data_IF_699078887281
#
_entry.id   IF_699078887281
#
_cell.length_a   1.000
_cell.length_b   1.000
_cell.length_c   1.000
_cell.angle_alpha   90.00
_cell.angle_beta   90.00
_cell.angle_gamma   90.00
#
_symmetry.space_group_name_H-M   'P 1'
#
loop_
_entity.id
_entity.type
_entity.pdbx_description
1 polymer ?
#
# COMPACT_ATOMS: atom_id res chain seq x y z
N UNK A 1 35.82 -16.11 53.67
CA UNK A 1 34.34 -15.02 53.73
C UNK A 1 34.51 -14.75 51.80
N UNK A 2 35.70 -15.36 51.38
CA UNK A 2 35.53 -14.71 50.12
C UNK A 2 34.26 -15.32 48.57
N UNK A 3 34.13 -16.36 49.00
CA UNK A 3 33.02 -17.19 47.90
C UNK A 3 31.67 -16.70 48.40
N UNK A 4 31.31 -16.55 49.04
CA UNK A 4 29.73 -16.23 49.56
C UNK A 4 29.50 -14.99 48.71
N UNK A 5 30.15 -13.87 49.03
CA UNK A 5 29.70 -12.42 48.40
C UNK A 5 30.20 -12.22 46.54
N UNK A 6 30.28 -13.26 45.83
CA UNK A 6 30.76 -13.33 44.54
C UNK A 6 29.26 -13.89 44.04
N UNK A 7 28.94 -14.63 45.02
CA UNK A 7 27.77 -15.57 44.50
C UNK A 7 26.06 -14.62 44.49
N UNK A 8 26.31 -13.90 45.87
CA UNK A 8 25.10 -12.84 46.02
C UNK A 8 25.00 -11.29 44.89
N UNK A 9 26.53 -11.47 43.82
CA UNK A 9 26.80 -10.02 43.07
C UNK A 9 26.19 -10.81 42.07
N UNK A 10 26.19 -12.15 41.68
CA UNK A 10 25.53 -13.40 40.51
C UNK A 10 24.22 -13.14 40.51
N UNK A 11 23.41 -13.50 41.75
CA UNK A 11 22.31 -13.22 41.99
C UNK A 11 21.41 -12.12 41.54
N UNK A 12 21.88 -11.05 41.94
CA UNK A 12 21.96 -9.66 42.26
C UNK A 12 22.03 -9.00 40.73
N UNK A 13 23.03 -9.42 39.80
CA UNK A 13 23.23 -9.03 38.52
C UNK A 13 22.29 -9.62 37.64
N UNK A 14 21.83 -10.96 38.00
CA UNK A 14 21.02 -11.99 37.02
C UNK A 14 19.70 -11.01 37.38
N UNK A 15 19.17 -10.76 38.23
CA UNK A 15 18.23 -10.00 38.83
C UNK A 15 17.92 -8.75 38.28
N UNK A 16 18.83 -8.28 38.09
CA UNK A 16 18.79 -6.37 37.37
C UNK A 16 18.83 -6.90 36.37
N UNK A 17 19.22 -7.80 35.26
CA UNK A 17 19.23 -7.93 33.84
C UNK A 17 17.40 -8.56 33.29
N UNK A 18 16.68 -9.43 34.50
CA UNK A 18 15.59 -9.92 34.10
C UNK A 18 14.76 -8.44 34.49
N UNK A 19 14.81 -7.75 35.07
CA UNK A 19 13.91 -6.75 35.62
C UNK A 19 14.01 -5.70 34.34
N UNK A 20 15.32 -5.20 33.77
CA UNK A 20 14.91 -4.59 32.50
C UNK A 20 15.26 -5.02 31.33
N UNK A 21 14.93 -6.34 31.25
CA UNK A 21 14.50 -7.29 29.87
C UNK A 21 12.76 -6.74 30.42
N UNK A 22 12.40 -7.30 31.24
CA UNK A 22 10.61 -7.11 31.60
C UNK A 22 10.61 -5.36 31.27
N UNK A 23 11.09 -4.49 31.77
CA UNK A 23 10.36 -3.43 31.51
C UNK A 23 11.03 -2.55 29.45
N UNK A 24 11.94 -3.57 28.99
CA UNK A 24 12.39 -3.05 27.64
C UNK A 24 10.93 -3.51 27.08
N UNK A 25 10.26 -4.74 27.41
CA UNK A 25 9.14 -5.62 26.90
C UNK A 25 7.69 -4.89 27.10
N UNK A 26 7.57 -4.64 28.15
CA UNK A 26 6.51 -3.62 28.56
C UNK A 26 6.74 -2.79 28.14
N UNK A 27 7.38 -1.40 27.77
CA UNK A 27 7.94 -0.35 26.69
C UNK A 27 7.81 -0.69 25.69
N UNK A 28 7.66 -1.53 24.93
CA UNK A 28 7.25 -2.44 23.58
C UNK A 28 5.93 -2.80 23.06
N UNK A 29 5.79 -3.17 24.42
CA UNK A 29 4.02 -3.43 24.38
C UNK A 29 3.17 -2.12 23.99
N UNK A 30 3.48 -1.21 25.17
CA UNK A 30 2.81 -0.12 25.44
C UNK A 30 3.05 0.92 24.20
N UNK A 31 4.12 1.04 23.66
CA UNK A 31 4.57 1.61 22.29
C UNK A 31 3.66 0.90 21.63
N UNK A 32 3.63 -0.59 20.78
CA UNK A 32 2.88 -0.98 20.12
C UNK A 32 1.23 -0.74 20.14
N UNK A 33 0.79 -1.13 21.60
CA UNK A 33 -0.41 -0.68 22.13
C UNK A 33 -0.94 1.27 21.99
N UNK A 34 0.04 1.94 21.53
CA UNK A 34 0.09 3.25 21.42
C UNK A 34 -0.14 3.45 20.00
N UNK A 35 1.02 3.34 18.83
CA UNK A 35 0.55 3.22 17.95
C UNK A 35 -0.78 2.16 17.19
N UNK A 36 -1.01 0.98 17.86
CA UNK A 36 -2.24 0.83 17.42
C UNK A 36 -3.74 1.30 17.66
N UNK A 37 -3.79 2.38 19.04
CA UNK A 37 -3.96 3.23 19.36
C UNK A 37 -4.46 4.58 18.27
N UNK A 38 -3.77 4.75 17.72
CA UNK A 38 -3.51 6.01 16.97
C UNK A 38 -3.83 5.44 15.96
N UNK A 39 -3.65 4.03 15.32
CA UNK A 39 -4.02 3.43 13.81
C UNK A 39 -5.23 3.35 13.92
N UNK A 40 -6.28 3.16 15.10
CA UNK A 40 -7.51 3.01 15.15
C UNK A 40 -7.99 4.45 15.12
N UNK A 41 -7.48 5.65 16.24
CA UNK A 41 -8.17 6.74 15.85
C UNK A 41 -8.02 7.64 14.67
N UNK A 42 -7.26 7.40 13.53
CA UNK A 42 -6.84 7.67 12.87
C UNK A 42 -7.77 7.31 11.89
N UNK A 43 -7.97 5.60 11.87
CA UNK A 43 -9.24 4.74 10.51
C UNK A 43 -10.78 5.42 11.16
N UNK A 44 -10.85 5.96 12.67
CA UNK A 44 -12.29 6.52 12.93
C UNK A 44 -11.82 8.24 12.47
N UNK A 45 -11.24 8.53 12.24
CA UNK A 45 -11.03 9.71 11.93
C UNK A 45 -11.40 10.07 10.45
N UNK A 46 -11.21 8.87 9.46
CA UNK A 46 -10.84 9.17 8.11
C UNK A 46 -12.27 8.58 7.69
N UNK A 47 -13.00 7.31 8.62
CA UNK A 47 -14.28 6.86 8.22
C UNK A 47 -15.08 8.16 8.57
N UNK A 48 -15.06 8.80 9.70
CA UNK A 48 -15.88 10.04 9.56
C UNK A 48 -15.77 11.34 8.77
N UNK A 49 -14.70 11.41 8.00
CA UNK A 49 -14.26 12.32 7.50
C UNK A 49 -15.04 11.93 5.77
N UNK A 50 -14.95 10.57 5.58
CA UNK A 50 -15.48 10.02 4.47
C UNK A 50 -16.91 10.17 4.50
N UNK A 51 -18.02 9.66 5.70
CA UNK A 51 -19.22 9.07 5.99
C UNK A 51 -19.78 10.54 6.33
N UNK A 52 -19.58 11.79 6.34
CA UNK A 52 -20.15 13.10 6.72
C UNK A 52 -21.34 13.02 5.76
N UNK A 53 -21.98 12.31 4.92
CA UNK A 53 -23.33 12.36 4.24
C UNK A 53 -22.91 13.12 3.20
N UNK A 54 -22.16 13.12 2.61
CA UNK A 54 -21.85 14.35 1.71
C UNK A 54 -20.83 13.74 0.06
N UNK A 55 -20.12 12.73 0.69
CA UNK A 55 -19.31 12.44 -0.46
C UNK A 55 -20.35 10.84 -0.80
N UNK A 56 -20.27 10.30 -2.00
CA UNK A 56 -21.68 9.11 -2.60
C UNK A 56 -20.59 8.01 -2.06
N UNK A 57 -21.21 6.84 -1.48
CA UNK A 57 -20.85 5.71 -1.45
C UNK A 57 -21.16 4.52 -2.50
N UNK A 58 -20.15 4.11 -2.67
CA UNK A 58 -20.38 2.90 -4.16
C UNK A 58 -20.15 1.99 -3.16
N UNK A 59 -21.02 0.62 -4.18
CA UNK A 59 -20.67 -0.60 -3.86
C UNK A 59 -19.53 -1.40 -4.54
N UNK A 60 -19.68 -2.49 -4.76
CA UNK A 60 -18.90 -3.35 -5.81
C UNK A 60 -19.77 -4.72 -6.50
N UNK A 61 -19.12 -4.88 -7.72
CA UNK A 61 -19.68 -6.59 -7.84
C UNK A 61 -17.98 -7.58 -8.38
N UNK A 62 -18.32 -8.28 -7.71
CA UNK A 62 -17.06 -9.40 -8.18
C UNK A 62 -17.65 -9.96 -9.62
N UNK A 63 -16.77 -9.22 -10.71
CA UNK A 63 -16.86 -9.90 -12.00
C UNK A 63 -15.83 -11.41 -11.90
N UNK A 64 -15.23 -11.68 -11.38
CA UNK A 64 -14.04 -12.93 -11.54
C UNK A 64 -13.02 -12.73 -10.32
N UNK A 65 -12.61 -14.18 -9.61
CA UNK A 65 -11.64 -13.85 -9.19
C UNK A 65 -10.72 -14.91 -9.75
N UNK A 66 -9.13 -14.46 -9.37
CA UNK A 66 -8.17 -15.05 -10.13
C UNK A 66 -7.05 -15.17 -8.20
N UNK A 67 -5.90 -16.46 -8.67
CA UNK A 67 -5.42 -16.78 -7.66
C UNK A 67 -4.30 -15.90 -7.47
N UNK A 68 -4.17 -15.37 -6.02
CA UNK A 68 -2.83 -14.58 -5.53
C UNK A 68 -1.93 -14.92 -4.79
N UNK A 69 -0.57 -14.83 -5.11
CA UNK A 69 0.18 -15.47 -3.96
C UNK A 69 0.18 -15.08 -2.30
N UNK A 70 -0.20 -15.79 -1.52
CA UNK A 70 -0.51 -15.74 -0.48
C UNK A 70 0.81 -15.68 0.26
N UNK A 71 2.18 -15.22 0.05
CA UNK A 71 3.13 -14.64 0.75
C UNK A 71 3.47 -13.36 -0.01
N UNK A 72 3.10 -12.90 -1.08
CA UNK A 72 2.99 -11.32 -1.68
C UNK A 72 2.48 -10.00 -0.42
N UNK A 73 3.37 -9.79 0.03
CA UNK A 73 3.11 -8.25 1.12
C UNK A 73 3.04 -7.25 -0.35
N UNK A 74 1.76 -7.27 -0.74
CA UNK A 74 1.75 -6.35 -2.16
C UNK A 74 1.81 -4.49 -1.53
N UNK A 75 2.33 -3.88 -2.46
CA UNK A 75 2.42 -2.78 -2.24
C UNK A 75 2.63 -1.28 -3.13
N UNK A 76 2.25 -1.93 -4.71
CA UNK A 76 2.03 -1.42 -5.54
C UNK A 76 1.67 -2.73 -6.50
N UNK A 77 0.70 -2.82 -7.63
CA UNK A 77 0.01 -3.36 -8.40
C UNK A 77 0.05 -2.52 -9.88
N UNK A 78 0.18 -3.21 -10.98
CA UNK A 78 -0.21 -2.32 -12.04
C UNK A 78 -0.39 -3.23 -13.38
N UNK A 79 -1.11 -3.00 -14.02
CA UNK A 79 -1.87 -3.80 -15.37
C UNK A 79 -1.09 -3.04 -16.86
N UNK A 80 -0.67 -4.18 -17.56
CA UNK A 80 0.08 -3.60 -18.55
C UNK A 80 0.18 -5.17 -19.52
N UNK A 81 -0.16 -4.95 -20.58
CA UNK A 81 0.28 -5.88 -22.24
C UNK A 81 0.12 -7.08 -21.51
N UNK A 82 -1.28 -7.46 -20.88
CA UNK A 82 -1.77 -8.89 -20.43
C UNK A 82 -1.61 -9.21 -19.19
N UNK A 83 -0.03 -8.72 -18.44
CA UNK A 83 0.65 -8.74 -17.05
C UNK A 83 0.15 -8.04 -16.32
N UNK A 84 0.13 -8.42 -14.87
CA UNK A 84 0.37 -7.35 -13.98
C UNK A 84 1.68 -7.78 -13.72
N UNK A 85 1.75 -6.06 -13.17
CA UNK A 85 3.31 -5.94 -12.46
C UNK A 85 2.70 -5.65 -10.66
N UNK A 86 3.53 -6.31 -10.58
CA UNK A 86 3.46 -6.37 -8.71
C UNK A 86 4.42 -5.79 -8.11
N UNK A 87 5.15 -5.12 -6.91
CA UNK A 87 5.82 -4.65 -5.92
C UNK A 87 5.39 -5.06 -4.51
N UNK A 88 6.21 -5.57 -3.93
CA UNK A 88 5.86 -6.62 -3.10
C UNK A 88 6.96 -5.95 -1.29
N UNK A 89 6.41 -5.96 -0.53
CA UNK A 89 7.19 -5.28 0.39
C UNK A 89 7.98 -6.46 1.37
N UNK A 90 9.26 -5.63 2.66
CA UNK A 90 9.58 -6.92 3.82
C UNK A 90 10.90 -6.25 3.06
N UNK A 91 12.17 -5.61 4.47
CA UNK A 91 13.46 -5.81 4.73
C UNK A 91 14.26 -7.39 3.95
N UNK A 92 14.92 -6.99 3.06
CA UNK A 92 15.49 -8.55 2.35
C UNK A 92 14.59 -9.51 1.95
N UNK A 93 13.05 -9.36 1.84
CA UNK A 93 12.47 -9.86 0.79
C UNK A 93 11.42 -9.08 -0.29
N UNK A 94 11.69 -8.03 -0.54
CA UNK A 94 10.89 -7.03 -1.44
C UNK A 94 11.73 -7.64 -2.96
N UNK A 95 10.68 -7.72 -3.57
CA UNK A 95 10.76 -7.64 -5.32
C UNK A 95 9.74 -6.81 -5.61
N UNK A 96 10.52 -6.82 -6.99
CA UNK A 96 9.02 -6.66 -8.31
C UNK A 96 9.33 -7.65 -9.25
N UNK A 97 8.05 -8.22 -10.00
CA UNK A 97 7.45 -9.12 -10.11
C UNK A 97 6.56 -8.94 -11.18
N UNK A 98 6.71 -9.41 -12.32
CA UNK A 98 5.51 -9.80 -13.29
C UNK A 98 5.08 -10.94 -13.25
N UNK A 99 3.74 -10.65 -13.10
CA UNK A 99 3.12 -12.04 -13.02
C UNK A 99 1.68 -12.30 -14.14
N UNK A 100 1.50 -13.45 -14.39
CA UNK A 100 0.35 -13.68 -15.18
C UNK A 100 -1.30 -13.84 -14.23
N UNK A 101 -1.85 -12.97 -15.20
CA UNK A 101 -3.31 -12.65 -14.40
C UNK A 101 -3.69 -13.75 -13.97
N UNK A 102 -3.84 -14.22 -14.89
CA UNK A 102 -5.15 -15.80 -15.12
C UNK A 102 -4.94 -16.95 -13.85
N UNK A 103 -3.55 -17.18 -13.74
CA UNK A 103 -3.16 -18.28 -12.90
C UNK A 103 -2.43 -17.96 -11.44
N UNK A 104 -1.88 -16.52 -11.50
CA UNK A 104 -1.42 -15.68 -10.32
C UNK A 104 0.38 -16.40 -10.51
N UNK A 105 0.62 -16.77 -11.33
CA UNK A 105 1.94 -17.33 -11.20
C UNK A 105 2.88 -16.18 -11.60
N UNK A 106 4.28 -15.62 -10.91
CA UNK A 106 5.30 -15.20 -11.69
C UNK A 106 5.95 -15.71 -12.85
N UNK A 107 5.68 -14.89 -13.86
CA UNK A 107 6.71 -15.28 -14.87
C UNK A 107 8.06 -14.53 -14.88
N UNK A 108 8.14 -13.22 -14.16
CA UNK A 108 9.82 -13.09 -14.21
C UNK A 108 9.91 -11.93 -12.68
N UNK A 109 11.03 -12.06 -12.08
CA UNK A 109 11.38 -11.13 -10.68
C UNK A 109 12.60 -10.98 -10.69
N UNK A 110 12.96 -9.70 -9.70
CA UNK A 110 13.56 -9.22 -9.58
C UNK A 110 13.75 -8.78 -8.28
N UNK A 111 14.46 -9.02 -7.05
CA UNK A 111 15.05 -8.90 -5.61
C UNK A 111 15.54 -7.32 -5.68
N UNK A 112 14.80 -6.62 -4.81
CA UNK A 112 15.15 -5.58 -4.17
C UNK A 112 17.05 -5.63 -3.42
N UNK A 113 17.55 -4.44 -3.22
CA UNK A 113 18.72 -4.55 -1.85
C UNK A 113 17.46 -4.66 -0.86
N UNK A 114 18.47 -5.72 -0.21
CA UNK A 114 17.44 -5.62 1.21
C UNK A 114 17.39 -4.77 2.33
N UNK A 115 18.08 -3.26 2.29
CA UNK A 115 18.24 -2.65 3.36
C UNK A 115 16.94 -1.79 2.37
N UNK A 116 16.42 -2.17 1.49
CA UNK A 116 14.90 -1.46 0.94
C UNK A 116 14.07 -2.22 1.14
N UNK A 117 12.94 -1.79 1.84
CA UNK A 117 11.43 -1.96 1.79
C UNK A 117 10.52 -1.39 0.48
N UNK A 118 10.74 -2.49 -0.06
CA UNK A 118 9.98 -2.06 -1.75
C UNK A 118 8.02 -1.29 -1.47
N UNK A 119 8.10 -0.31 -2.33
CA UNK A 119 6.80 -0.06 -2.40
C UNK A 119 5.28 -0.22 -3.40
N UNK A 120 5.40 1.24 -3.68
CA UNK A 120 4.08 1.10 -4.69
C UNK A 120 4.90 1.17 -6.15
N UNK A 121 4.51 0.74 -7.63
CA UNK A 121 4.82 0.11 -8.35
C UNK A 121 3.91 0.70 -9.80
N UNK A 122 4.66 1.86 -10.48
CA UNK A 122 3.70 2.12 -11.71
C UNK A 122 4.42 2.15 -13.33
N UNK A 123 3.84 1.52 -13.99
CA UNK A 123 4.21 1.70 -15.28
C UNK A 123 4.22 2.93 -16.21
N UNK A 124 6.06 3.50 -16.49
CA UNK A 124 6.26 4.23 -17.27
C UNK A 124 6.88 4.34 -18.49
N UNK A 125 5.97 4.02 -19.36
CA UNK A 125 6.60 3.93 -21.32
C UNK A 125 6.74 2.58 -20.87
N UNK A 126 8.25 2.29 -21.31
CA UNK A 126 8.94 1.23 -21.41
C UNK A 126 9.65 0.80 -20.10
N UNK A 127 9.37 1.67 -19.10
CA UNK A 127 10.03 1.12 -17.96
C UNK A 127 9.37 1.25 -17.19
N UNK A 128 9.23 0.64 -15.50
CA UNK A 128 8.98 0.77 -14.69
C UNK A 128 9.22 1.29 -13.32
N UNK A 129 8.80 1.85 -12.77
CA UNK A 129 9.14 2.83 -11.34
C UNK A 129 8.74 1.86 -9.94
N UNK A 130 9.68 1.82 -9.27
CA UNK A 130 9.11 1.53 -7.54
C UNK A 130 10.10 2.14 -6.59
N UNK A 131 8.88 2.32 -5.51
CA UNK A 131 9.13 3.07 -4.74
C UNK A 131 9.49 2.36 -3.42
N UNK A 132 10.44 3.25 -2.29
CA UNK A 132 10.83 2.24 -1.15
C UNK A 132 10.10 2.86 -0.02
N UNK A 133 9.66 2.48 1.22
CA UNK A 133 9.05 3.20 2.26
C UNK A 133 10.00 4.26 2.68
N UNK A 134 10.84 4.10 3.73
CA UNK A 134 11.67 5.24 4.37
C UNK A 134 13.14 5.58 3.78
N UNK A 135 13.55 5.38 2.60
CA UNK A 135 14.80 5.01 2.08
C UNK A 135 14.85 6.80 1.19
N UNK A 136 13.67 7.00 0.84
CA UNK A 136 13.66 8.36 -0.08
C UNK A 136 14.36 8.32 -1.41
N UNK A 137 14.10 6.76 -1.72
CA UNK A 137 14.80 6.52 -3.19
C UNK A 137 13.86 5.44 -4.14
N UNK A 138 13.59 5.97 -5.37
CA UNK A 138 13.05 5.59 -6.32
C UNK A 138 13.88 4.61 -7.17
N UNK A 139 13.69 3.65 -7.73
CA UNK A 139 14.48 2.34 -8.42
C UNK A 139 13.21 2.86 -9.90
N UNK A 140 14.40 2.54 -10.94
CA UNK A 140 13.79 2.44 -12.23
C UNK A 140 14.10 1.29 -12.81
N UNK A 141 13.31 0.57 -13.69
CA UNK A 141 13.39 -0.98 -14.02
C UNK A 141 13.28 -0.74 -15.63
N UNK A 142 14.07 -1.75 -16.76
CA UNK A 142 13.70 -2.00 -17.74
C UNK A 142 12.65 -2.86 -17.40
N UNK A 143 11.28 -2.71 -18.19
CA UNK A 143 10.19 -3.61 -18.48
C UNK A 143 10.22 -4.56 -18.85
N UNK A 144 10.97 -4.58 -20.09
CA UNK A 144 10.90 -5.93 -20.59
C UNK A 144 11.75 -7.39 -19.74
N UNK A 145 12.97 -6.81 -19.25
CA UNK A 145 13.68 -7.72 -18.06
C UNK A 145 13.70 -7.73 -16.47
N UNK A 146 13.08 -6.48 -15.85
CA UNK A 146 12.96 -6.44 -14.97
C UNK A 146 14.73 -6.04 -14.43
N UNK A 147 15.68 -5.12 -15.24
CA UNK A 147 16.91 -5.27 -14.73
C UNK A 147 16.59 -3.52 -14.34
N UNK A 148 17.17 -3.41 -13.30
CA UNK A 148 17.19 -1.95 -12.35
C UNK A 148 18.76 -1.20 -13.27
N UNK A 149 17.91 -0.31 -14.13
CA UNK A 149 18.55 0.90 -15.02
C UNK A 149 19.16 2.33 -14.51
N UNK A 150 18.32 2.42 -12.99
CA UNK A 150 18.47 3.55 -12.52
C UNK A 150 18.06 3.85 -11.01
N UNK A 151 18.02 5.06 -10.85
CA UNK A 151 17.44 5.09 -9.64
C UNK A 151 16.84 6.79 -9.30
N UNK A 152 16.48 7.26 -8.45
CA UNK A 152 15.88 8.70 -8.51
C UNK A 152 15.87 9.37 -6.73
N UNK A 153 15.70 10.17 -6.22
CA UNK A 153 15.40 10.73 -4.76
C UNK A 153 13.81 11.21 -4.52
N UNK A 154 13.16 11.44 -3.61
CA UNK A 154 12.04 12.31 -3.34
C UNK A 154 12.24 12.28 -1.60
N UNK A 155 12.16 13.43 -1.00
CA UNK A 155 12.06 14.14 0.52
C UNK A 155 11.02 13.12 1.20
N UNK A 156 10.05 12.89 0.88
CA UNK A 156 9.04 12.16 1.41
C UNK A 156 9.24 10.29 1.82
N UNK A 157 8.44 10.15 2.74
CA UNK A 157 8.05 8.65 2.68
C UNK A 157 7.51 8.46 1.18
N UNK A 158 7.64 7.02 0.59
CA UNK A 158 6.89 6.30 -0.57
C UNK A 158 6.18 5.30 -0.37
N UNK A 159 4.82 5.39 -0.92
CA UNK A 159 3.62 4.44 -0.38
C UNK A 159 3.18 3.88 -1.68
N UNK A 160 2.46 4.81 -2.24
CA UNK A 160 1.88 4.26 -3.58
C UNK A 160 2.30 5.04 -4.65
N UNK A 161 2.10 4.59 -6.08
CA UNK A 161 2.63 5.57 -7.23
C UNK A 161 1.88 4.87 -8.57
N UNK A 162 1.40 6.09 -9.45
CA UNK A 162 1.19 5.67 -10.68
C UNK A 162 1.45 6.84 -11.56
N UNK A 163 0.36 6.85 -13.33
CA UNK A 163 0.55 7.38 -13.84
C UNK A 163 -0.66 8.09 -14.61
N UNK A 164 -0.58 9.43 -14.80
CA UNK A 164 -1.30 10.22 -15.86
C UNK A 164 -1.63 10.46 -17.07
N UNK A 165 -0.41 9.53 -17.32
CA UNK A 165 0.40 9.25 -18.46
C UNK A 165 1.73 10.67 -19.08
N UNK A 166 1.51 11.88 -18.39
CA UNK A 166 2.16 12.91 -18.27
C UNK A 166 3.07 12.94 -17.07
N UNK A 167 2.59 12.76 -15.82
CA UNK A 167 3.25 12.64 -14.54
C UNK A 167 3.22 11.57 -14.30
N UNK A 168 4.04 10.94 -12.82
CA UNK A 168 3.84 10.29 -12.36
C UNK A 168 3.23 11.10 -10.50
N UNK A 169 2.47 10.35 -10.02
CA UNK A 169 1.64 10.74 -8.63
C UNK A 169 1.74 9.91 -7.50
N UNK A 170 2.10 9.90 -6.41
CA UNK A 170 2.52 9.55 -5.83
C UNK A 170 1.99 9.76 -3.96
N UNK A 171 1.79 8.42 -3.62
CA UNK A 171 1.77 9.05 -1.97
C UNK A 171 2.32 8.50 -0.78
N UNK A 172 2.54 8.93 0.04
CA UNK A 172 3.36 9.01 1.58
C UNK A 172 2.80 8.77 2.51
N UNK A 173 1.00 8.38 2.69
CA UNK A 173 0.24 7.87 3.63
C UNK A 173 -0.14 9.14 4.21
N UNK A 174 0.28 10.28 4.04
CA UNK A 174 -0.40 11.67 4.42
C UNK A 174 -2.04 11.83 3.40
N UNK A 175 -2.88 12.82 3.98
CA UNK A 175 -3.57 13.76 2.80
C UNK A 175 -3.01 14.12 1.50
N UNK A 176 -1.64 14.10 1.31
CA UNK A 176 -1.15 14.60 0.02
C UNK A 176 -0.66 13.81 -0.95
N UNK A 177 -1.10 13.94 -2.35
CA UNK A 177 -0.60 13.66 -3.66
C UNK A 177 0.39 14.47 -3.97
N UNK A 178 1.83 13.96 -4.66
CA UNK A 178 2.86 14.47 -5.14
C UNK A 178 2.80 14.10 -6.54
N UNK A 179 3.04 15.21 -7.51
CA UNK A 179 3.06 15.28 -9.17
C UNK A 179 4.79 15.15 -8.89
N UNK A 180 5.26 14.29 -9.87
CA UNK A 180 6.71 14.01 -10.38
C UNK A 180 6.65 14.10 -12.07
N UNK A 181 8.03 14.63 -12.59
CA UNK A 181 8.32 14.47 -13.81
C UNK A 181 8.45 12.89 -14.32
N UNK A 182 8.20 12.76 -15.17
CA UNK A 182 8.53 11.34 -16.00
C UNK A 182 9.38 10.95 -16.25
N UNK A 183 9.92 12.02 -17.01
CA UNK A 183 11.91 11.38 -17.30
C UNK A 183 12.41 11.86 -15.85
N UNK A 184 12.54 13.10 -15.41
CA UNK A 184 13.83 14.04 -14.42
C UNK A 184 13.02 13.07 -12.52
N UNK A 185 11.94 12.14 -12.77
CA UNK A 185 11.40 12.31 -11.25
C UNK A 185 11.70 13.20 -10.01
N UNK A 186 11.65 14.42 -10.76
CA UNK A 186 11.50 15.98 -9.69
C UNK A 186 10.03 16.41 -9.88
N UNK A 187 9.34 16.78 -8.59
CA UNK A 187 8.73 17.14 -8.17
C UNK A 187 7.97 18.50 -8.52
N UNK A 188 6.89 18.05 -9.39
CA UNK A 188 6.29 19.32 -10.34
C UNK A 188 5.28 19.88 -9.38
N UNK A 189 5.11 19.32 -8.36
CA UNK A 189 3.98 20.28 -7.46
C UNK A 189 3.40 18.81 -6.58
N UNK A 190 2.00 19.61 -5.67
CA UNK A 190 1.07 18.52 -4.81
C UNK A 190 -0.18 18.82 -4.90
N UNK A 191 -0.92 18.46 -4.40
CA UNK A 191 -2.42 18.35 -4.04
C UNK A 191 -2.85 17.76 -2.75
N UNK A 192 -3.69 18.92 -1.97
CA UNK A 192 -4.36 17.82 -0.88
C UNK A 192 -5.35 17.05 -1.00
N UNK A 193 -5.67 15.69 -0.46
CA UNK A 193 -7.10 15.33 -0.74
C UNK A 193 -8.04 15.73 0.24
N UNK A 194 -9.43 15.78 0.44
CA UNK A 194 -9.95 16.05 0.85
C UNK A 194 -11.47 15.26 0.71
N UNK A 195 -12.22 15.26 1.63
CA UNK A 195 -13.54 14.61 1.60
C UNK A 195 -14.43 15.64 2.10
N UNK A 196 -15.65 16.16 1.44
CA UNK A 196 -16.03 17.28 1.63
C UNK A 196 -15.54 18.23 2.47
N UNK A 197 -14.29 18.78 2.23
CA UNK A 197 -13.21 19.79 3.32
C UNK A 197 -12.42 19.57 4.34
N UNK A 198 -12.73 17.76 4.05
CA UNK A 198 -11.69 17.49 5.32
C UNK A 198 -10.94 16.56 4.82
N UNK A 199 -9.57 17.10 5.03
CA UNK A 199 -8.27 15.99 4.73
C UNK A 199 -8.62 15.08 5.11
N UNK A 200 -8.03 13.71 4.12
CA UNK A 200 -8.24 12.30 3.86
C UNK A 200 -7.05 11.66 4.02
N UNK A 201 -6.58 11.19 5.44
CA UNK A 201 -4.79 10.49 5.30
C UNK A 201 -5.16 9.38 5.21
N UNK A 202 -4.06 8.36 5.01
CA UNK A 202 -3.79 7.30 4.46
C UNK A 202 -3.54 6.38 3.06
N UNK A 203 -3.70 7.73 2.24
CA UNK A 203 -3.49 7.52 0.56
C UNK A 203 -2.24 6.23 0.58
N UNK A 204 -2.72 5.28 0.42
CA UNK A 204 -1.99 4.46 -0.04
C UNK A 204 -1.64 3.78 -1.39
N UNK A 205 -1.70 2.64 -2.24
CA UNK A 205 -1.30 2.40 -3.26
C UNK A 205 -2.75 3.55 -4.43
N UNK A 206 -1.88 3.29 -5.29
CA UNK A 206 -2.91 4.29 -6.23
C UNK A 206 -2.89 3.98 -7.78
N UNK A 207 -4.23 4.08 -8.37
CA UNK A 207 -4.21 3.67 -10.01
C UNK A 207 -4.90 5.06 -10.43
N UNK A 208 -4.42 5.33 -12.09
CA UNK A 208 -4.96 6.57 -12.72
C UNK A 208 -6.12 5.64 -13.57
N UNK A 209 -7.42 6.10 -13.21
CA UNK A 209 -8.27 5.05 -14.46
C UNK A 209 -9.47 6.40 -14.94
N UNK A 210 -9.26 6.55 -16.38
CA UNK A 210 -10.41 7.48 -17.18
C UNK A 210 -10.02 9.43 -16.31
N UNK A 211 -9.28 9.47 -16.11
CA UNK A 211 -8.91 10.95 -15.39
C UNK A 211 -9.43 11.05 -14.12
N UNK A 212 -9.24 9.72 -13.50
CA UNK A 212 -9.44 9.95 -11.85
C UNK A 212 -8.78 9.79 -11.25
N UNK A 213 -7.90 9.51 -10.08
CA UNK A 213 -7.21 9.00 -8.83
C UNK A 213 -7.63 8.38 -8.20
N UNK A 214 -7.84 6.77 -8.06
CA UNK A 214 -8.02 5.65 -7.07
C UNK A 214 -6.69 5.79 -5.99
N UNK A 215 -7.37 5.59 -5.29
CA UNK A 215 -6.65 4.96 -3.89
C UNK A 215 -7.04 4.34 -2.58
N UNK A 216 -6.26 3.40 -2.59
CA UNK A 216 -6.32 2.43 -1.39
C UNK A 216 -6.28 3.75 0.22
N UNK A 217 -7.42 3.70 1.31
CA UNK A 217 -7.46 4.31 2.33
C UNK A 217 -6.96 3.21 3.20
N UNK A 218 -5.66 3.44 4.13
CA UNK A 218 -5.06 2.33 5.24
C UNK A 218 -5.43 2.87 6.10
N UNK A 219 -5.69 1.66 7.14
CA UNK A 219 -5.65 0.81 7.35
C UNK A 219 -7.06 -0.10 7.13
N UNK A 220 -7.81 0.77 5.94
CA UNK A 220 -9.56 0.24 5.58
C UNK A 220 -9.38 -0.79 4.50
N UNK A 221 -11.06 -0.85 4.37
CA UNK A 221 -11.65 -1.62 3.01
C UNK A 221 -11.90 -0.45 2.00
N UNK A 222 -11.83 0.73 1.95
CA UNK A 222 -12.25 1.52 1.15
C UNK A 222 -11.10 2.63 0.21
N UNK A 223 -11.76 2.47 -1.01
CA UNK A 223 -10.52 3.04 -2.34
C UNK A 223 -11.67 4.46 -2.29
N UNK A 224 -10.78 5.88 -2.28
CA UNK A 224 -10.90 7.29 -2.38
C UNK A 224 -11.32 7.03 -4.22
N UNK A 225 -12.04 7.77 -4.50
CA UNK A 225 -11.63 8.13 -6.08
C UNK A 225 -11.74 9.86 -6.34
N UNK A 226 -10.98 10.33 -6.79
CA UNK A 226 -9.93 11.50 -6.43
C UNK A 226 -9.76 12.46 -7.40
N UNK A 227 -10.35 13.50 -7.30
CA UNK A 227 -10.09 14.56 -9.21
C UNK A 227 -8.58 15.26 -8.54
N UNK A 228 -7.84 14.59 -9.89
CA UNK A 228 -6.89 14.88 -9.90
C UNK A 228 -6.38 16.92 -10.16
N UNK A 229 -7.38 17.43 -10.68
CA UNK A 229 -7.31 18.77 -10.38
C UNK A 229 -7.50 19.63 -9.27
N UNK A 230 -8.32 19.32 -8.03
CA UNK A 230 -9.00 19.77 -7.12
C UNK A 230 -8.51 18.77 -5.68
N UNK A 231 -8.41 17.22 -5.71
CA UNK A 231 -8.34 16.99 -4.47
C UNK A 231 -9.41 16.57 -3.89
N UNK A 232 -10.91 16.91 -4.35
CA UNK A 232 -11.97 16.59 -3.87
C UNK A 232 -11.80 14.86 -3.93
N UNK A 233 -12.11 14.01 -2.94
CA UNK A 233 -12.86 12.95 -3.20
C UNK A 233 -14.30 13.17 -3.58
N UNK A 234 -14.30 12.32 -5.17
CA UNK A 234 -15.46 12.65 -6.37
C UNK A 234 -16.67 11.16 -5.57
N UNK A 235 -16.18 10.41 -4.34
CA UNK A 235 -16.35 9.13 -4.19
C UNK A 235 -15.94 8.62 -3.56
N UNK A 236 -16.31 7.07 -2.69
CA UNK A 236 -15.42 6.11 -1.93
C UNK A 236 -16.38 5.00 -2.01
N UNK A 237 -15.52 3.75 -2.49
CA UNK A 237 -15.92 2.50 -2.86
C UNK A 237 -15.46 1.52 -1.44
N UNK A 238 -16.47 0.79 -0.75
CA UNK A 238 -16.46 0.15 0.20
C UNK A 238 -16.66 -1.33 -0.07
N UNK A 239 -15.01 -1.88 0.16
CA UNK A 239 -14.75 -3.78 -0.61
C UNK A 239 -15.08 -4.44 0.99
N UNK A 240 -15.47 -4.35 1.87
CA UNK A 240 -16.06 -4.46 2.94
C UNK A 240 -16.57 -5.84 2.99
N UNK A 241 -15.99 -7.13 3.09
CA UNK A 241 -17.07 -8.36 2.66
C UNK A 241 -15.93 -8.93 1.20
N UNK A 242 -15.33 -8.46 0.66
CA UNK A 242 -14.89 -9.40 -1.00
C UNK A 242 -14.09 -10.39 -0.11
N UNK A 243 -13.09 -10.32 0.41
CA UNK A 243 -12.24 -11.43 0.91
C UNK A 243 -13.62 -12.18 1.81
N UNK A 244 -13.84 -13.58 1.72
CA UNK A 244 -14.72 -14.47 2.92
C UNK A 244 -13.94 -14.77 3.77
N UNK A 245 -14.44 -15.30 4.96
CA UNK A 245 -14.17 -15.27 5.92
C UNK A 245 -12.82 -16.56 6.26
N UNK A 246 -12.77 -17.82 5.34
CA UNK A 246 -12.36 -18.90 4.86
C UNK A 246 -11.04 -18.69 4.41
N UNK A 247 -11.19 -17.40 3.64
CA UNK A 247 -9.69 -16.64 2.76
C UNK A 247 -8.98 -15.97 3.82
N UNK A 248 -9.34 -15.08 4.67
CA UNK A 248 -9.11 -13.71 5.36
C UNK A 248 -8.17 -14.30 6.84
N UNK A 249 -7.86 -15.84 6.82
CA UNK A 249 -6.92 -16.23 7.92
C UNK A 249 -5.66 -15.85 7.26
N UNK A 250 -4.33 -15.19 7.90
CA UNK A 250 -3.62 -14.79 8.01
C UNK A 250 -2.65 -13.81 6.77
N UNK A 251 -4.39 -13.37 6.12
CA UNK A 251 -4.05 -12.07 5.49
C UNK A 251 -4.00 -10.80 6.20
N UNK A 252 -3.45 -10.01 5.81
CA UNK A 252 -3.58 -8.65 6.38
C UNK A 252 -4.34 -7.39 5.12
N UNK A 253 -4.39 -6.11 5.10
CA UNK A 253 -5.29 -5.20 4.46
C UNK A 253 -4.88 -5.15 2.85
N UNK A 254 -6.58 -4.77 2.82
CA UNK A 254 -6.58 -4.41 1.23
C UNK A 254 -5.44 -3.62 0.60
N UNK A 255 -5.02 -3.55 -0.15
CA UNK A 255 -3.91 -3.29 -0.74
C UNK A 255 -3.41 -3.36 -2.07
N UNK A 256 -3.21 -2.66 -3.31
CA UNK A 256 -3.31 -2.85 -4.63
C UNK A 256 -4.74 -2.95 -5.67
N UNK A 257 -4.36 -1.53 -6.57
CA UNK A 257 -5.69 -1.72 -7.47
C UNK A 257 -4.64 -1.76 -8.84
N UNK A 258 -5.34 -2.21 -9.85
CA UNK A 258 -4.79 -2.40 -11.20
C UNK A 258 -5.94 -1.75 -11.98
N UNK A 259 -5.35 -1.42 -13.34
CA UNK A 259 -6.50 -0.92 -14.65
C UNK A 259 -5.85 -1.52 -16.06
N UNK A 260 -6.77 -2.65 -16.25
CA UNK A 260 -6.62 -3.00 -18.01
C UNK A 260 -7.64 -1.77 -18.47
N UNK A 261 -7.09 -0.62 -19.38
CA UNK A 261 -7.81 0.09 -19.90
C UNK A 261 -8.61 -0.30 -21.35
N UNK A 262 -7.97 -1.25 -22.22
CA UNK A 262 -8.35 -2.52 -23.12
C UNK A 262 -9.70 -3.30 -22.88
N UNK A 263 -10.08 -3.86 -22.10
CA UNK A 263 -11.11 -4.63 -21.66
C UNK A 263 -11.95 -4.22 -20.61
N UNK A 264 -11.63 -2.84 -20.19
CA UNK A 264 -12.32 -1.80 -19.25
C UNK A 264 -12.51 -2.59 -17.47
N UNK A 265 -11.43 -3.45 -17.00
CA UNK A 265 -11.40 -4.30 -15.48
C UNK A 265 -10.56 -3.47 -14.95
N UNK A 266 -11.39 -3.15 -14.09
CA UNK A 266 -10.61 -3.18 -12.82
C UNK A 266 -9.98 -3.95 -11.20
N UNK A 267 -9.30 -4.57 -10.85
CA UNK A 267 -8.46 -5.60 -10.62
C UNK A 267 -8.12 -4.86 -9.24
N UNK A 268 -8.75 -5.81 -7.73
CA UNK A 268 -7.86 -5.39 -6.70
C UNK A 268 -7.45 -6.55 -6.12
N UNK A 269 -6.66 -6.29 -5.03
CA UNK A 269 -5.86 -7.52 -4.20
C UNK A 269 -5.65 -6.79 -2.79
N UNK A 270 -4.97 -7.73 -2.22
CA UNK A 270 -4.48 -7.35 -0.65
C UNK A 270 -3.22 -7.91 -0.53
N UNK A 271 -2.54 -7.58 0.96
CA UNK A 271 -1.29 -7.85 1.82
C UNK A 271 -1.82 -9.24 1.99
N UNK A 272 -1.20 -10.41 1.39
CA UNK A 272 -0.86 -11.67 2.33
C UNK A 272 -2.31 -12.39 0.94
N UNK A 273 -3.03 -11.97 0.69
CA UNK A 273 -4.48 -12.34 0.05
C UNK A 273 -4.10 -13.72 -1.06
N UNK A 274 -5.03 -14.84 -0.89
CA UNK A 274 -4.89 -15.74 -1.87
C UNK A 274 -5.50 -15.47 -2.97
N UNK A 275 -5.88 -14.30 -3.28
CA UNK A 275 -6.73 -14.15 -4.42
C UNK A 275 -6.87 -12.26 -5.12
N UNK A 276 -6.73 -11.95 -5.82
CA UNK A 276 -7.33 -10.96 -7.11
C UNK A 276 -8.50 -10.89 -7.40
N UNK A 277 -9.15 -9.92 -7.56
CA UNK A 277 -10.90 -9.89 -7.45
C UNK A 277 -10.30 -8.69 -8.73
N UNK A 278 -11.37 -9.33 -9.58
CA UNK A 278 -12.02 -8.15 -10.54
C UNK A 278 -13.35 -7.77 -10.56
N UNK A 279 -13.21 -6.55 -10.15
CA UNK A 279 -14.64 -5.70 -9.74
C UNK A 279 -15.22 -5.08 -10.95
N UNK A 280 -16.58 -4.34 -10.75
CA UNK A 280 -17.11 -3.37 -11.00
C UNK A 280 -17.69 -2.20 -10.28
N UNK A 281 -18.12 -1.34 -9.57
CA UNK A 281 -18.38 -0.17 -9.12
C UNK A 281 -19.69 -0.21 -9.13
N UNK A 282 -20.85 -0.09 -7.86
CA UNK A 282 -21.84 0.02 -8.56
C UNK A 282 -22.15 1.29 -7.25
N UNK A 283 -22.95 2.05 -7.94
CA UNK A 283 -23.45 3.25 -7.63
C UNK A 283 -24.84 3.50 -6.47
N UNK A 284 -25.53 2.24 -6.78
CA UNK A 284 -26.74 1.99 -5.97
C UNK A 284 -26.67 0.29 -5.15
N UNK A 285 -26.64 1.00 -3.39
CA UNK A 285 -26.72 -0.53 -2.93
C UNK A 285 -28.22 -0.26 -2.84
N UNK A 286 -28.51 -1.70 -3.60
CA UNK A 286 -29.82 -2.19 -3.46
C UNK A 286 -29.98 -2.70 -2.24
N UNK A 287 -30.19 -2.20 -0.30
CA UNK A 287 -30.36 -2.93 0.08
C UNK A 287 -30.99 -4.25 -0.12
N UNK A 288 -29.92 -5.03 0.16
CA UNK A 288 -30.58 -7.02 0.11
C UNK A 288 -30.83 -7.44 1.74
#
# INVERSE_FOLDING_TARGET
>A
MGRVLTFMKSITLRSKRSNASLLILALLVLLALLCFLQSVLAAQANLNSVDAGRVPICGFEVIRTFPHDSSAFTQGLAYDCGALYEGTGGYGQSTLRRVDLRSGSVLQQTRLNAAFFGEGVAVCNDRLVQLTWKSGIGLVYDKQNLTQIGEFRYPTEGWGITSDGKRLIMSDGTETLHFLDLETFEELGWLKVKAAGVPVQGLNELEYIKGEIYANLWPTNWIAIISPQTGEVLRTVNLSGILQKNDARGVDVLNGIAYDPEGDRLFVTGKLWPKLFQIRIVTDQKNK
#
